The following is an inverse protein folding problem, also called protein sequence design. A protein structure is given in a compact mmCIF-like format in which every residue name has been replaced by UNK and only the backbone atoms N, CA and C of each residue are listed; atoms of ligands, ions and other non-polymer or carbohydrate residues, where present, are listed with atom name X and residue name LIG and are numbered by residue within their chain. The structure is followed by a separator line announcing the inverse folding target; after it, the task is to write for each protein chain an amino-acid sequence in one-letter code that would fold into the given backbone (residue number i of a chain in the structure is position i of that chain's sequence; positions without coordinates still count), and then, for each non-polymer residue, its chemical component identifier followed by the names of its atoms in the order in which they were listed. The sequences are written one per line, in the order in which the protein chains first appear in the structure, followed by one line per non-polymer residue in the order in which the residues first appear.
data_IF_801385009466
#
_entry.id   IF_801385009466
#
_cell.length_a   1.000
_cell.length_b   1.000
_cell.length_c   1.000
_cell.angle_alpha   90.00
_cell.angle_beta   90.00
_cell.angle_gamma   90.00
#
_symmetry.space_group_name_H-M   'P 1'
#
loop_
_entity.id
_entity.type
_entity.pdbx_description
1 polymer ?
#
# COMPACT_ATOMS: atom_id res chain seq x y z
N UNK A 1 -3.69 13.92 23.15
CA UNK A 1 -3.92 12.04 22.77
C UNK A 1 -3.79 11.59 23.30
N UNK A 2 -1.83 11.92 23.79
CA UNK A 2 -1.53 10.28 24.56
C UNK A 2 -2.23 10.07 25.41
N UNK A 3 -2.99 10.91 26.47
CA UNK A 3 -3.50 11.00 27.62
C UNK A 3 -4.84 10.33 27.91
N UNK A 4 -5.58 10.42 26.70
CA UNK A 4 -6.53 9.76 26.36
C UNK A 4 -6.34 8.32 25.97
N UNK A 5 -5.26 7.87 25.21
CA UNK A 5 -4.73 6.63 24.93
C UNK A 5 -4.29 5.96 26.24
N UNK A 6 -3.69 6.61 27.18
CA UNK A 6 -2.93 5.85 28.59
C UNK A 6 -4.29 5.28 29.39
N UNK A 7 -5.13 6.39 29.51
CA UNK A 7 -6.70 6.10 30.48
C UNK A 7 -7.69 5.12 29.86
N UNK A 8 -7.53 4.91 28.72
CA UNK A 8 -8.87 3.64 27.76
C UNK A 8 -7.37 2.34 27.59
N UNK A 9 -6.29 2.43 27.73
CA UNK A 9 -5.32 1.63 27.78
C UNK A 9 -5.57 0.52 28.99
N UNK A 10 -5.20 1.79 30.14
CA UNK A 10 -5.03 1.26 31.69
C UNK A 10 -7.29 0.73 32.15
N UNK A 11 -8.06 1.44 31.40
CA UNK A 11 -9.67 0.79 31.47
C UNK A 11 -9.58 -0.63 30.87
N UNK A 12 -9.13 -0.45 30.06
CA UNK A 12 -9.30 -2.18 29.10
C UNK A 12 -8.39 -2.89 29.48
N UNK A 13 -7.47 -2.57 30.66
CA UNK A 13 -6.37 -3.74 30.57
C UNK A 13 -5.38 -4.14 29.85
N UNK A 14 -5.38 -3.36 28.90
CA UNK A 14 -4.41 -3.42 27.64
C UNK A 14 -3.18 -2.65 28.02
N UNK A 15 -2.06 -3.96 27.75
CA UNK A 15 -0.42 -3.05 27.91
C UNK A 15 -0.24 -2.13 26.79
N UNK A 16 0.50 -0.62 27.29
CA UNK A 16 0.46 0.12 26.71
C UNK A 16 2.03 0.39 26.15
N UNK A 17 2.62 0.90 25.10
CA UNK A 17 4.20 0.75 24.96
C UNK A 17 3.85 2.07 23.83
N UNK A 18 5.04 3.50 25.06
CA UNK A 18 5.05 4.66 24.13
C UNK A 18 5.81 5.13 23.47
N UNK A 19 6.40 5.45 22.23
CA UNK A 19 7.57 5.75 21.80
C UNK A 19 7.70 6.99 21.58
N UNK A 20 8.78 7.92 21.94
CA UNK A 20 8.52 9.45 21.93
C UNK A 20 9.76 9.55 20.21
N UNK A 21 9.06 10.49 19.99
CA UNK A 21 9.56 10.80 18.66
C UNK A 21 11.13 10.82 18.57
N UNK A 22 11.52 11.74 19.47
CA UNK A 22 12.86 12.21 19.53
C UNK A 22 13.96 10.89 20.15
N UNK A 23 12.98 9.95 20.86
CA UNK A 23 14.31 8.81 21.00
C UNK A 23 14.37 7.98 20.04
N UNK A 24 13.37 7.65 18.99
CA UNK A 24 13.57 6.85 17.66
C UNK A 24 15.00 7.87 16.61
N UNK A 25 14.25 9.03 16.16
CA UNK A 25 14.95 9.92 15.06
C UNK A 25 14.80 11.09 15.03
N UNK A 26 15.82 11.69 15.37
CA UNK A 26 15.88 13.41 15.00
C UNK A 26 15.00 13.99 14.17
N UNK A 27 14.32 14.91 14.40
CA UNK A 27 13.23 15.54 13.67
C UNK A 27 14.07 16.24 12.02
N UNK A 28 14.13 16.27 10.97
CA UNK A 28 14.50 16.63 10.08
C UNK A 28 13.94 18.27 10.09
N UNK A 29 14.79 18.92 9.41
CA UNK A 29 14.32 20.30 9.26
C UNK A 29 12.96 20.86 8.98
N UNK A 30 12.13 19.80 8.14
CA UNK A 30 10.82 19.83 7.49
C UNK A 30 10.39 18.16 7.77
N UNK A 31 9.70 18.14 8.89
CA UNK A 31 8.95 16.59 9.35
C UNK A 31 7.27 17.00 8.90
N UNK A 32 7.28 15.97 8.01
CA UNK A 32 6.53 15.71 7.28
C UNK A 32 5.18 14.53 7.38
N UNK A 33 4.34 13.88 6.61
CA UNK A 33 3.83 12.79 6.70
C UNK A 33 4.63 11.60 6.58
N UNK A 34 5.93 11.53 5.54
CA UNK A 34 6.48 10.63 5.32
C UNK A 34 7.58 9.84 6.52
N UNK A 35 7.83 11.51 7.56
CA UNK A 35 9.03 11.40 8.12
C UNK A 35 7.97 10.56 9.74
N UNK A 36 6.67 10.95 10.26
CA UNK A 36 5.82 10.51 10.79
C UNK A 36 5.48 9.38 10.55
N UNK A 37 5.39 9.05 9.04
CA UNK A 37 5.18 7.52 8.65
C UNK A 37 6.39 6.69 9.44
N UNK A 38 7.43 7.00 8.78
CA UNK A 38 8.95 6.04 8.65
C UNK A 38 9.21 6.19 10.55
N UNK A 39 9.02 6.52 11.52
CA UNK A 39 9.02 7.11 12.54
C UNK A 39 8.30 5.50 13.38
N UNK A 40 6.89 5.90 13.10
CA UNK A 40 6.31 4.64 13.04
C UNK A 40 6.42 3.62 13.07
N UNK A 41 7.26 3.04 11.55
CA UNK A 41 7.59 1.95 11.04
C UNK A 41 8.75 1.60 11.99
N UNK A 42 9.76 2.57 12.40
CA UNK A 42 10.90 2.08 13.38
C UNK A 42 10.31 2.17 14.53
N UNK A 43 9.19 2.28 15.60
CA UNK A 43 8.84 1.66 16.26
C UNK A 43 8.18 0.22 16.09
N UNK A 44 7.45 -0.08 15.42
CA UNK A 44 6.98 -1.45 14.63
C UNK A 44 8.16 -2.29 14.97
N UNK A 45 9.26 -1.97 14.07
CA UNK A 45 10.33 -3.13 13.94
C UNK A 45 10.96 -3.42 14.97
N UNK A 46 11.00 -2.31 16.28
CA UNK A 46 11.12 -2.50 17.88
C UNK A 46 10.16 -3.12 18.44
N UNK A 47 9.44 -3.18 18.02
CA UNK A 47 8.34 -4.02 18.46
C UNK A 47 8.76 -5.66 18.31
N UNK A 48 8.79 -6.01 17.02
CA UNK A 48 9.05 -7.16 16.28
C UNK A 48 10.26 -7.78 17.08
N UNK A 49 11.32 -6.88 16.77
CA UNK A 49 11.91 -7.42 17.92
C UNK A 49 12.09 -7.81 19.09
N UNK A 50 11.04 -7.70 19.69
CA UNK A 50 10.81 -7.75 20.93
C UNK A 50 9.50 -9.16 21.11
N UNK A 51 9.73 -9.53 20.39
CA UNK A 51 8.57 -10.99 19.88
C UNK A 51 6.95 -10.60 19.48
N UNK A 52 7.14 -9.51 19.18
CA UNK A 52 6.15 -9.24 18.20
C UNK A 52 5.66 -10.08 16.72
N UNK A 53 4.53 -10.76 16.59
CA UNK A 53 4.45 -11.77 15.39
C UNK A 53 3.65 -10.94 14.75
N UNK A 54 2.18 -10.10 15.01
CA UNK A 54 1.70 -9.40 14.19
C UNK A 54 1.11 -7.78 14.83
N UNK A 55 1.00 -6.86 13.68
CA UNK A 55 1.42 -5.46 14.08
C UNK A 55 -0.34 -5.03 13.36
N UNK A 56 -1.29 -5.27 14.00
CA UNK A 56 -2.69 -4.44 13.53
C UNK A 56 -2.80 -3.06 13.52
N UNK A 57 -2.96 -2.34 12.44
CA UNK A 57 -3.22 -1.11 12.41
C UNK A 57 -4.85 -0.20 11.54
N UNK A 58 -4.86 0.61 11.82
CA UNK A 58 -6.55 0.83 11.91
C UNK A 58 -6.81 1.91 11.14
N UNK A 59 -6.42 1.19 9.68
CA UNK A 59 -6.79 1.96 8.42
C UNK A 59 -8.00 1.12 8.36
N UNK A 60 -8.90 2.42 7.71
CA UNK A 60 -10.63 1.81 6.93
C UNK A 60 -10.50 2.37 5.54
N UNK A 61 -11.88 2.17 4.83
CA UNK A 61 -12.23 2.07 4.04
C UNK A 61 -11.99 3.31 3.20
N UNK A 62 -12.04 4.39 3.67
CA UNK A 62 -11.82 5.85 3.21
C UNK A 62 -10.31 6.03 2.90
N UNK A 63 -9.47 5.08 3.96
CA UNK A 63 -8.00 4.99 3.58
C UNK A 63 -7.66 4.33 2.26
N UNK A 64 -8.36 3.41 2.07
CA UNK A 64 -8.18 2.74 0.87
C UNK A 64 -8.73 3.67 -0.45
N UNK A 65 -9.38 4.60 -0.22
CA UNK A 65 -10.31 4.95 -1.40
C UNK A 65 -9.34 6.24 -1.74
N UNK A 66 -8.85 7.15 -0.22
CA UNK A 66 -7.70 8.19 -0.52
C UNK A 66 -6.50 7.88 -0.84
N UNK A 67 -6.30 6.39 -1.29
CA UNK A 67 -4.43 5.75 -1.28
C UNK A 67 -5.04 5.24 -2.73
N UNK A 68 -6.09 4.99 -3.02
CA UNK A 68 -6.21 4.79 -5.19
C UNK A 68 -6.62 6.47 -5.43
N UNK A 69 -7.21 7.15 -4.94
CA UNK A 69 -7.39 8.70 -5.59
C UNK A 69 -5.95 9.36 -5.94
N UNK A 70 -5.30 9.09 -4.29
CA UNK A 70 -3.64 9.60 -4.72
C UNK A 70 -2.95 8.99 -5.29
N UNK A 71 -2.21 7.77 -5.67
CA UNK A 71 -1.86 6.90 -6.61
C UNK A 71 -2.55 6.57 -8.55
N UNK A 72 -3.88 7.24 -8.35
CA UNK A 72 -4.22 7.54 -9.47
C UNK A 72 -3.97 9.11 -10.34
N UNK A 73 -3.83 9.90 -9.25
CA UNK A 73 -3.62 11.39 -9.89
C UNK A 73 -2.22 11.31 -10.15
N UNK A 74 -1.36 10.49 -9.60
CA UNK A 74 0.52 10.02 -9.88
C UNK A 74 0.54 8.93 -11.20
N UNK A 75 -0.28 8.90 -11.80
CA UNK A 75 -0.34 7.65 -12.17
C UNK A 75 -0.01 6.07 -11.69
N UNK A 76 -0.57 5.34 -11.72
CA UNK A 76 -0.48 3.46 -11.28
C UNK A 76 -1.40 2.47 -12.43
N UNK A 77 -0.69 1.52 -12.03
CA UNK A 77 -1.15 0.38 -12.98
C UNK A 77 -2.03 -0.29 -11.99
N UNK A 78 -2.33 -1.91 -12.13
CA UNK A 78 -3.27 -2.53 -11.40
C UNK A 78 -2.73 -2.92 -10.03
N UNK A 79 -1.23 -3.11 -9.58
CA UNK A 79 -0.62 -2.90 -8.26
C UNK A 79 -0.46 -2.20 -7.55
N UNK A 80 -0.45 -0.66 -7.97
CA UNK A 80 -0.39 0.01 -7.36
C UNK A 80 -2.35 0.45 -7.04
N UNK A 81 -3.06 0.19 -7.94
CA UNK A 81 -4.91 0.11 -7.81
C UNK A 81 -5.18 -0.60 -6.90
N UNK A 82 -4.74 -1.85 -6.61
CA UNK A 82 -4.59 -2.82 -5.71
C UNK A 82 -4.86 -2.20 -3.96
N UNK A 83 -4.32 -0.84 -3.89
CA UNK A 83 -4.34 0.12 -2.66
C UNK A 83 -3.89 -0.54 -1.83
N UNK A 84 -4.03 -0.15 -0.42
CA UNK A 84 -3.69 -1.26 0.69
C UNK A 84 -4.18 -2.24 0.71
N UNK A 85 -3.09 -3.10 1.28
CA UNK A 85 -3.14 -4.59 1.21
C UNK A 85 -4.06 -5.35 2.96
N UNK A 86 -4.73 -5.83 2.62
CA UNK A 86 -5.26 -6.37 4.43
C UNK A 86 -4.48 -7.25 5.04
N UNK A 87 -3.43 -7.87 4.24
CA UNK A 87 -2.01 -8.19 5.08
C UNK A 87 -0.76 -7.95 4.39
N UNK A 88 0.36 -7.72 4.87
CA UNK A 88 1.39 -7.49 4.25
C UNK A 88 2.86 -7.87 5.71
N UNK A 89 3.20 -8.87 5.43
CA UNK A 89 4.10 -9.77 6.02
C UNK A 89 3.55 -9.98 7.50
N UNK A 90 3.93 -9.01 8.47
CA UNK A 90 3.39 -9.13 10.23
C UNK A 90 2.31 -7.93 9.51
N UNK A 91 1.93 -7.38 8.90
CA UNK A 91 0.76 -5.89 9.20
C UNK A 91 -0.07 -6.43 8.69
N UNK A 92 -1.10 -6.14 9.76
CA UNK A 92 -2.84 -6.54 9.52
C UNK A 92 -3.83 -5.23 9.41
N UNK A 93 -4.59 -5.16 8.52
CA UNK A 93 -5.71 -4.03 9.01
C UNK A 93 -7.27 -4.34 8.87
N UNK A 94 -7.38 -5.24 10.28
CA UNK A 94 -8.85 -5.35 10.41
C UNK A 94 -9.86 -4.24 10.30
N UNK A 95 -9.43 -3.28 9.87
CA UNK A 95 -11.06 -2.36 9.73
C UNK A 95 -11.28 -2.00 7.91
N UNK A 96 -10.40 -2.46 7.76
CA UNK A 96 -10.17 -1.53 5.67
C UNK A 96 -11.04 -2.62 5.25
N UNK A 97 -12.17 -3.07 5.92
CA UNK A 97 -13.79 -3.31 5.21
C UNK A 97 -14.67 -2.02 5.64
N UNK A 98 -14.17 -1.60 6.76
CA UNK A 98 -15.31 -0.52 7.10
C UNK A 98 -15.17 0.61 7.01
N UNK A 99 -15.87 1.76 6.59
CA UNK A 99 -15.74 3.20 6.51
C UNK A 99 -15.60 3.52 8.05
N UNK A 100 -15.08 4.91 7.81
CA UNK A 100 -14.74 5.43 9.10
C UNK A 100 -15.98 6.14 10.12
N UNK A 101 -17.35 6.21 9.12
CA UNK A 101 -18.48 6.46 9.65
C UNK A 101 -19.23 5.14 10.42
N UNK A 102 -18.99 3.66 10.08
CA UNK A 102 -19.20 2.65 10.66
C UNK A 102 -18.19 2.56 11.53
N UNK A 103 -16.67 2.39 11.77
CA UNK A 103 -16.63 2.79 13.08
C UNK A 103 -16.42 3.84 13.99
N UNK A 104 -17.13 5.14 13.45
CA UNK A 104 -17.74 6.05 14.15
C UNK A 104 -18.88 5.34 15.24
N UNK A 105 -20.04 4.70 14.36
CA UNK A 105 -20.75 4.26 14.60
C UNK A 105 -20.90 2.91 15.87
N UNK A 106 -19.70 1.91 15.25
CA UNK A 106 -19.40 1.34 16.42
C UNK A 106 -19.13 1.60 18.09
N UNK A 107 -17.88 2.53 17.69
CA UNK A 107 -17.20 3.18 19.13
C UNK A 107 -18.60 3.97 19.81
N UNK A 108 -19.62 4.36 18.95
CA UNK A 108 -20.86 5.15 19.81
C UNK A 108 -21.75 4.20 20.40
N UNK A 109 -22.02 3.03 19.84
CA UNK A 109 -23.18 1.81 20.39
C UNK A 109 -21.75 0.95 21.50
N UNK A 110 -20.65 1.10 21.68
CA UNK A 110 -19.97 0.43 22.72
C UNK A 110 -19.87 1.40 24.07
N UNK A 111 -20.24 2.79 23.93
CA UNK A 111 -20.08 3.95 24.75
C UNK A 111 -19.00 4.56 24.46
N UNK A 112 -17.89 4.16 23.90
CA UNK A 112 -16.52 4.37 23.41
C UNK A 112 -16.59 6.13 22.82
N UNK A 113 -15.73 6.78 23.82
CA UNK A 113 -15.00 7.69 23.56
C UNK A 113 -14.06 7.73 22.11
N UNK A 114 -13.71 9.01 21.20
CA UNK A 114 -12.50 9.15 20.94
C UNK A 114 -11.96 10.28 20.41
N UNK A 115 -10.83 10.57 20.52
CA UNK A 115 -10.26 11.86 19.86
C UNK A 115 -10.16 12.25 18.71
N UNK A 116 -10.50 13.55 18.55
CA UNK A 116 -10.29 14.23 16.92
C UNK A 116 -8.30 14.42 17.02
N UNK A 117 -7.83 14.32 16.01
CA UNK A 117 -6.73 14.80 15.47
C UNK A 117 -6.66 16.41 14.67
N UNK A 118 -6.48 17.47 15.37
CA UNK A 118 -6.50 18.66 14.46
C UNK A 118 -5.67 18.86 13.84
N UNK A 119 -4.87 17.71 13.64
CA UNK A 119 -3.58 17.65 12.26
C UNK A 119 -4.64 17.26 10.77
N UNK A 120 -5.54 16.60 11.24
CA UNK A 120 -6.61 16.10 9.90
C UNK A 120 -7.40 17.46 9.25
N UNK A 121 -7.49 18.54 10.15
CA UNK A 121 -8.15 19.80 9.67
C UNK A 121 -6.94 20.59 8.65
N UNK A 122 -5.96 20.30 8.27
CA UNK A 122 -5.44 21.58 7.32
C UNK A 122 -5.17 20.73 5.76
N UNK A 123 -5.31 21.51 4.90
CA UNK A 123 -5.41 21.23 3.50
C UNK A 123 -3.52 21.13 3.10
N UNK A 124 -2.90 21.05 3.99
CA UNK A 124 -1.41 21.17 3.74
C UNK A 124 -1.21 20.21 2.78
N UNK A 125 -1.83 18.35 3.26
CA UNK A 125 -1.05 17.11 2.71
C UNK A 125 -2.18 16.73 1.46
N UNK A 126 -1.63 16.29 0.58
CA UNK A 126 -2.90 16.09 -0.50
C UNK A 126 -3.69 14.75 0.06
N UNK A 127 -3.48 14.47 1.12
CA UNK A 127 -4.06 13.17 1.43
C UNK A 127 -5.47 13.78 2.19
N UNK A 128 -5.27 15.06 3.15
CA UNK A 128 -6.51 15.99 3.46
C UNK A 128 -7.42 16.36 2.60
N UNK A 129 -6.32 17.12 1.16
CA UNK A 129 -7.35 17.47 0.28
C UNK A 129 -8.52 16.49 -0.40
N UNK A 130 -7.72 15.14 -0.61
CA UNK A 130 -8.62 14.32 -1.20
C UNK A 130 -9.82 13.91 -0.02
N UNK A 131 -9.47 13.65 1.22
CA UNK A 131 -10.66 13.50 1.98
C UNK A 131 -11.71 15.15 2.55
N UNK A 132 -10.85 15.92 2.04
CA UNK A 132 -12.13 17.58 2.21
C UNK A 132 -12.42 17.60 1.08
N UNK A 133 -12.60 17.61 0.15
CA UNK A 133 -12.70 17.85 -1.41
C UNK A 133 -13.43 16.79 -2.43
N UNK A 134 -12.58 15.74 -2.80
CA UNK A 134 -12.64 14.82 -3.58
C UNK A 134 -13.83 13.80 -3.26
N UNK A 135 -13.72 13.14 -1.67
CA UNK A 135 -14.11 11.92 -1.46
C UNK A 135 -16.04 12.93 -1.12
N UNK A 136 -15.93 14.15 -0.65
CA UNK A 136 -17.12 14.37 -0.49
C UNK A 136 -17.75 14.58 -1.41
N UNK A 137 -17.05 15.18 -2.92
CA UNK A 137 -17.76 15.48 -4.07
C UNK A 137 -18.39 14.05 -4.90
N UNK A 138 -17.18 12.74 -4.63
CA UNK A 138 -17.55 11.75 -5.03
C UNK A 138 -18.90 11.34 -4.43
N UNK A 139 -18.96 11.01 -2.88
CA UNK A 139 -20.28 10.90 -1.77
C UNK A 139 -21.56 11.36 -2.35
N UNK A 140 -21.53 12.77 -2.86
CA UNK A 140 -22.69 13.32 -3.28
C UNK A 140 -23.24 13.06 -4.89
N UNK A 141 -22.39 12.27 -5.56
CA UNK A 141 -22.73 11.53 -6.86
C UNK A 141 -23.42 9.99 -6.68
N UNK A 142 -22.38 9.49 -5.32
CA UNK A 142 -22.94 8.35 -5.04
C UNK A 142 -22.73 7.67 -3.62
N UNK A 143 -23.85 7.89 -2.60
CA UNK A 143 -23.32 7.62 -1.36
C UNK A 143 -22.12 6.21 -1.12
N UNK A 144 -22.65 5.09 -1.65
CA UNK A 144 -21.65 4.08 -1.59
C UNK A 144 -19.89 4.47 -2.26
N UNK A 145 -19.99 5.68 -2.80
CA UNK A 145 -18.34 5.96 -3.05
C UNK A 145 -17.59 5.49 -2.75
N UNK A 146 -16.98 5.62 -1.40
CA UNK A 146 -15.93 4.83 -0.98
C UNK A 146 -16.21 3.15 -0.70
N UNK A 147 -17.42 3.06 -0.89
CA UNK A 147 -17.25 1.14 -0.72
C UNK A 147 -16.77 0.48 -2.15
N UNK A 148 -17.35 1.62 -3.05
CA UNK A 148 -17.21 1.11 -3.92
C UNK A 148 -15.70 0.98 -4.67
N UNK A 149 -15.06 2.45 -4.34
CA UNK A 149 -13.44 2.08 -4.67
C UNK A 149 -12.88 1.32 -3.70
N UNK A 150 -12.80 1.22 -2.66
CA UNK A 150 -12.89 -0.23 -1.54
C UNK A 150 -12.41 -1.82 -2.16
N UNK A 151 -13.85 -2.05 -2.99
CA UNK A 151 -14.15 -3.05 -3.91
C UNK A 151 -13.59 -2.71 -5.09
N UNK A 152 -13.34 -1.81 -5.62
CA UNK A 152 -12.43 -1.59 -7.01
C UNK A 152 -10.59 -2.34 -6.50
N UNK A 153 -10.32 -1.46 -5.38
CA UNK A 153 -9.02 -1.70 -5.35
C UNK A 153 -9.06 -3.79 -4.57
N UNK A 154 -9.93 -4.35 -3.99
CA UNK A 154 -10.02 -5.90 -4.03
C UNK A 154 -9.44 -6.37 -5.18
N UNK A 155 -10.63 -5.85 -6.18
CA UNK A 155 -10.39 -6.56 -7.75
C UNK A 155 -9.33 -6.10 -8.57
N UNK A 156 -8.55 -5.16 -8.17
CA UNK A 156 -7.40 -5.05 -9.13
C UNK A 156 -6.46 -5.62 -8.56
N UNK A 157 -6.34 -5.82 -6.95
CA UNK A 157 -5.42 -6.45 -6.13
C UNK A 157 -5.56 -8.23 -6.60
N UNK A 158 -6.88 -8.44 -6.62
CA UNK A 158 -7.17 -9.70 -7.20
C UNK A 158 -6.51 -10.53 -8.98
N UNK A 159 -6.88 -9.05 -9.16
CA UNK A 159 -6.58 -9.44 -10.80
C UNK A 159 -4.46 -9.15 -10.81
N UNK A 160 -4.11 -7.94 -10.33
CA UNK A 160 -2.71 -8.17 -10.28
C UNK A 160 -1.99 -9.10 -9.24
N UNK A 161 -2.19 -9.90 -8.28
CA UNK A 161 -2.02 -11.23 -7.99
C UNK A 161 -1.99 -12.46 -9.07
N UNK A 162 -3.15 -12.47 -9.98
CA UNK A 162 -3.42 -13.57 -11.18
C UNK A 162 -2.20 -13.36 -12.35
N UNK A 163 -2.16 -11.79 -12.90
CA UNK A 163 -1.10 -11.73 -13.63
C UNK A 163 0.26 -11.87 -12.84
N UNK A 164 0.68 -11.39 -11.65
CA UNK A 164 1.90 -12.29 -10.83
C UNK A 164 1.95 -13.20 -11.02
N UNK A 165 1.13 -14.49 -10.47
CA UNK A 165 1.86 -15.63 -10.93
C UNK A 165 1.10 -16.31 -11.89
N UNK A 166 0.79 -15.77 -13.40
CA UNK A 166 0.99 -16.22 -14.62
C UNK A 166 2.72 -15.99 -14.85
N UNK A 167 3.18 -14.20 -13.99
CA UNK A 167 4.18 -14.60 -14.76
C UNK A 167 5.48 -14.79 -14.60
N UNK A 168 5.17 -14.92 -12.66
CA UNK A 168 6.17 -16.26 -12.13
C UNK A 168 6.09 -17.42 -12.99
N UNK A 169 4.98 -18.11 -13.17
CA UNK A 169 4.76 -19.33 -14.41
C UNK A 169 5.64 -19.20 -15.85
N UNK A 170 5.52 -18.19 -16.28
CA UNK A 170 6.17 -17.93 -17.52
C UNK A 170 7.83 -18.00 -17.35
N UNK A 171 8.17 -16.86 -15.97
CA UNK A 171 9.52 -17.04 -15.83
C UNK A 171 10.17 -18.21 -15.55
N UNK A 172 9.71 -18.92 -14.87
CA UNK A 172 10.11 -20.93 -14.51
C UNK A 172 10.15 -21.23 -15.67
N UNK A 173 9.23 -21.25 -16.43
CA UNK A 173 9.38 -22.68 -17.81
C UNK A 173 9.98 -21.61 -18.66
N UNK A 174 10.42 -20.48 -18.65
CA UNK A 174 11.48 -20.27 -19.72
C UNK A 174 12.88 -20.07 -18.84
N UNK A 175 12.82 -20.03 -17.92
CA UNK A 175 14.21 -20.33 -17.43
C UNK A 175 15.35 -21.22 -17.26
N UNK A 176 16.85 -20.62 -18.05
CA UNK A 176 17.88 -21.83 -18.11
C UNK A 176 18.12 -22.03 -16.93
N UNK A 177 19.23 -23.30 -17.15
CA UNK A 177 19.98 -24.02 -16.18
C UNK A 177 21.19 -22.80 -15.81
N UNK A 178 21.52 -22.47 -15.08
CA UNK A 178 23.26 -21.60 -14.43
C UNK A 178 22.87 -20.95 -13.66
N UNK A 179 24.48 -20.87 -13.08
CA UNK A 179 24.29 -19.64 -11.78
C UNK A 179 23.94 -18.42 -12.33
N UNK A 180 24.13 -17.88 -13.67
CA UNK A 180 23.43 -16.63 -13.67
C UNK A 180 22.20 -16.44 -13.97
N UNK A 181 21.59 -15.41 -14.12
CA UNK A 181 19.68 -15.42 -14.26
C UNK A 181 19.62 -15.33 -15.77
N UNK A 182 19.19 -16.06 -16.67
CA UNK A 182 18.66 -16.21 -17.87
C UNK A 182 17.70 -17.02 -18.48
N UNK A 183 17.00 -16.57 -19.29
CA UNK A 183 15.80 -16.96 -19.63
C UNK A 183 15.72 -17.50 -21.32
N UNK A 184 15.08 -17.96 -21.76
CA UNK A 184 14.53 -18.39 -23.21
C UNK A 184 13.75 -16.91 -24.19
N UNK A 185 14.15 -17.27 -24.90
CA UNK A 185 13.18 -15.81 -25.85
C UNK A 185 12.05 -16.63 -26.36
N UNK A 186 12.05 -17.38 -26.77
CA UNK A 186 11.19 -18.25 -27.34
C UNK A 186 9.45 -18.25 -26.35
N UNK A 187 9.81 -18.66 -25.50
CA UNK A 187 8.32 -18.47 -24.71
C UNK A 187 7.56 -17.30 -24.29
N UNK A 188 9.02 -16.35 -24.17
CA UNK A 188 8.68 -14.82 -23.57
C UNK A 188 7.93 -14.24 -25.08
N UNK A 189 8.58 -14.56 -25.62
CA UNK A 189 7.90 -13.46 -27.46
C UNK A 189 6.62 -14.35 -27.76
N UNK A 190 6.28 -15.56 -27.12
CA UNK A 190 4.72 -16.05 -27.25
C UNK A 190 3.92 -15.63 -26.27
N UNK A 191 4.58 -15.10 -25.45
CA UNK A 191 3.41 -14.78 -24.11
C UNK A 191 2.54 -13.85 -24.53
N UNK A 192 1.27 -13.62 -23.65
CA UNK A 192 0.38 -12.37 -23.88
C UNK A 192 0.95 -11.28 -23.57
N UNK A 193 1.10 -10.07 -23.79
CA UNK A 193 1.66 -8.79 -23.98
C UNK A 193 1.80 -8.23 -22.47
N UNK A 194 0.40 -8.35 -21.60
CA UNK A 194 0.41 -7.82 -20.54
C UNK A 194 1.17 -8.35 -20.09
N UNK A 195 1.22 -10.21 -19.59
CA UNK A 195 2.00 -11.17 -18.90
C UNK A 195 3.50 -11.29 -18.85
N UNK A 196 4.18 -10.64 -20.50
CA UNK A 196 5.38 -10.38 -20.62
C UNK A 196 5.95 -9.41 -19.94
N UNK A 197 4.88 -8.38 -19.78
CA UNK A 197 5.39 -6.63 -19.01
C UNK A 197 5.17 -7.45 -17.20
N UNK A 198 4.23 -7.77 -17.04
CA UNK A 198 4.75 -8.49 -15.55
C UNK A 198 5.79 -8.92 -15.25
N UNK A 199 5.81 -10.44 -15.84
CA UNK A 199 7.05 -10.98 -15.78
C UNK A 199 8.73 -9.86 -15.88
N UNK A 200 8.18 -9.21 -17.21
CA UNK A 200 10.03 -8.20 -16.85
C UNK A 200 9.71 -6.89 -15.76
N UNK A 201 8.54 -6.71 -15.52
CA UNK A 201 8.90 -5.14 -14.64
C UNK A 201 8.99 -6.53 -12.99
N UNK A 202 8.69 -8.02 -12.94
CA UNK A 202 9.24 -8.67 -11.67
C UNK A 202 10.27 -8.58 -11.25
N UNK A 203 11.19 -8.72 -12.81
CA UNK A 203 12.73 -8.92 -12.72
C UNK A 203 13.50 -7.48 -12.88
N UNK A 204 12.79 -6.48 -12.72
CA UNK A 204 13.74 -5.09 -12.63
C UNK A 204 13.26 -4.71 -11.54
N UNK A 205 11.96 -4.59 -10.78
CA UNK A 205 11.98 -3.98 -9.64
C UNK A 205 12.31 -4.21 -8.30
N UNK A 206 12.78 -5.55 -8.25
CA UNK A 206 13.94 -5.49 -7.19
C UNK A 206 15.61 -4.70 -7.22
N UNK A 207 15.80 -4.59 -8.39
CA UNK A 207 17.06 -3.68 -8.43
C UNK A 207 17.11 -2.05 -8.89
N UNK A 208 15.98 -1.84 -9.25
CA UNK A 208 15.52 -0.43 -9.51
C UNK A 208 14.15 0.02 -9.09
N UNK A 209 13.51 1.25 -8.92
CA UNK A 209 12.31 1.90 -9.30
C UNK A 209 12.12 1.77 -10.68
N UNK A 210 11.11 0.49 -11.08
CA UNK A 210 10.92 0.13 -12.24
C UNK A 210 9.85 0.98 -12.86
N UNK A 211 10.72 1.98 -13.56
CA UNK A 211 9.94 2.68 -14.40
C UNK A 211 9.36 2.33 -16.00
N UNK A 212 7.86 2.80 -15.94
CA UNK A 212 7.57 2.30 -16.81
C UNK A 212 7.76 1.76 -18.49
N UNK A 213 9.08 3.17 -18.90
CA UNK A 213 10.09 3.26 -19.91
C UNK A 213 10.52 2.36 -20.16
N UNK A 214 11.64 1.40 -18.51
CA UNK A 214 12.03 0.32 -18.66
C UNK A 214 12.00 -0.55 -19.35
N UNK A 215 10.61 -1.13 -18.84
CA UNK A 215 9.82 -2.33 -18.93
C UNK A 215 9.81 -2.25 -20.62
N UNK A 216 8.46 -1.32 -21.08
CA UNK A 216 8.61 -1.24 -22.07
C UNK A 216 9.57 -1.26 -23.16
N UNK A 217 10.98 -0.78 -23.04
CA UNK A 217 12.20 -0.71 -23.79
C UNK A 217 12.75 -2.66 -23.64
N UNK A 218 12.19 -2.93 -22.75
CA UNK A 218 12.64 -4.52 -22.32
C UNK A 218 11.88 -4.96 -22.89
N UNK A 219 10.45 -5.25 -22.96
CA UNK A 219 9.32 -5.58 -24.00
C UNK A 219 9.95 -5.75 -25.65
N UNK A 220 10.13 -4.61 -25.90
CA UNK A 220 10.70 -4.35 -27.14
C UNK A 220 11.68 -5.29 -27.76
N UNK A 221 12.71 -5.11 -26.58
CA UNK A 221 14.00 -5.84 -26.92
C UNK A 221 13.74 -7.89 -26.82
N UNK A 222 12.97 -8.18 -26.24
CA UNK A 222 12.15 -9.54 -26.10
C UNK A 222 11.68 -9.51 -27.35
N UNK A 223 10.90 -8.84 -27.92
CA UNK A 223 9.90 -8.98 -29.06
C UNK A 223 11.04 -9.46 -30.40
N UNK A 224 12.29 -8.45 -30.50
CA UNK A 224 12.69 -7.98 -31.45
C UNK A 224 14.10 -9.40 -31.66
N UNK A 225 14.12 -9.79 -30.73
CA UNK A 225 14.79 -11.47 -30.24
C UNK A 225 16.29 -10.47 -30.38
N UNK A 226 16.81 -9.58 -30.46
CA UNK A 226 18.17 -8.87 -30.31
C UNK A 226 17.88 -7.78 -29.29
N UNK A 227 19.06 -6.76 -29.08
CA UNK A 227 19.68 -6.12 -28.27
C UNK A 227 19.91 -5.88 -27.01
N UNK A 228 20.41 -4.43 -26.23
CA UNK A 228 20.19 -4.96 -24.88
C UNK A 228 19.75 -3.21 -24.41
N UNK A 229 19.37 -3.33 -23.15
CA UNK A 229 18.50 -2.32 -22.36
C UNK A 229 19.91 -2.27 -21.19
N UNK A 230 20.70 -1.15 -21.06
CA UNK A 230 20.98 -0.69 -19.75
C UNK A 230 19.98 0.42 -18.94
N UNK A 231 20.44 -0.73 -17.91
CA UNK A 231 19.06 -0.13 -16.75
C UNK A 231 19.72 1.06 -15.65
#
# INVERSE_FOLDING_TARGET
DEAFVRAECARLGVPLRVFHAAELTPPPAHAGEDWARRLRYTAFVQLQGQGIDAIATAHTANDQAETLLLRLARGTGLHGAGGIRPRRGCYLRPLLCLSRAETEAVCRAAGQTWVTDETNDTDAYARNRLRHSALPALKSTNAAAVQNLARFCEKAARADAYLAAGAAKLLAAARLPGAEPAWQLLPLQAADPLLLETALHSLVAPVRDAEEKYVQLLCAVVRQGSGAVQL
#
